data_IF_842742520309
#
_entry.id   IF_842742520309
#
_cell.length_a   1.000
_cell.length_b   1.000
_cell.length_c   1.000
_cell.angle_alpha   90.00
_cell.angle_beta   90.00
_cell.angle_gamma   90.00
#
_symmetry.space_group_name_H-M   'P 1'
#
loop_
_entity.id
_entity.type
_entity.pdbx_description
1 polymer ?
#
# COMPACT_ATOMS: atom_id res chain seq x y z
N UNK A 1 12.39 6.73 -22.99
CA UNK A 1 11.75 5.45 -22.21
C UNK A 1 10.85 5.84 -20.97
N UNK A 2 9.80 5.83 -21.87
CA UNK A 2 8.38 5.98 -20.65
C UNK A 2 8.88 4.81 -19.39
N UNK A 3 9.03 5.54 -18.53
CA UNK A 3 9.21 3.99 -17.32
C UNK A 3 7.65 4.06 -16.57
N UNK A 4 7.38 3.11 -17.20
CA UNK A 4 5.44 2.84 -16.74
C UNK A 4 5.64 2.82 -15.37
N UNK A 5 5.13 3.89 -14.77
CA UNK A 5 4.82 4.22 -13.28
C UNK A 5 4.62 2.82 -12.34
N UNK A 6 4.95 1.82 -11.51
CA UNK A 6 4.64 1.28 -10.68
C UNK A 6 3.56 1.50 -9.87
N UNK A 7 2.50 0.86 -9.93
CA UNK A 7 1.64 1.15 -8.76
C UNK A 7 1.20 0.17 -8.30
N UNK A 8 1.13 -0.32 -6.84
CA UNK A 8 0.76 -0.91 -5.97
C UNK A 8 -0.84 -0.14 -5.14
N UNK A 9 -2.01 -1.44 -5.63
CA UNK A 9 -3.18 -1.06 -4.51
C UNK A 9 -3.19 -2.12 -3.31
N UNK A 10 -3.66 -1.26 -2.65
CA UNK A 10 -4.25 -1.76 -1.05
C UNK A 10 -5.24 -2.61 -0.95
N UNK A 11 -5.11 -3.86 -0.48
CA UNK A 11 -6.26 -4.59 -0.31
C UNK A 11 -6.58 -4.51 1.33
N UNK A 12 -7.81 -4.90 1.62
CA UNK A 12 -8.25 -5.36 3.11
C UNK A 12 -7.52 -6.77 3.34
N UNK A 13 -6.86 -7.14 4.33
CA UNK A 13 -5.90 -8.44 4.67
C UNK A 13 -7.77 -9.70 5.31
N UNK A 14 -8.43 -8.74 6.06
CA UNK A 14 -9.94 -9.12 6.40
C UNK A 14 -10.56 -9.57 5.66
N UNK A 15 -11.31 -8.76 4.37
CA UNK A 15 -12.54 -8.89 3.79
C UNK A 15 -11.84 -9.40 2.10
N UNK A 16 -10.39 -9.17 1.26
CA UNK A 16 -9.99 -9.39 0.72
C UNK A 16 -10.34 -8.39 -0.38
N UNK A 17 -11.17 -7.59 -0.26
CA UNK A 17 -11.34 -6.16 -1.14
C UNK A 17 -10.29 -5.01 -0.91
N UNK A 18 -10.54 -4.95 -2.16
CA UNK A 18 -9.60 -3.67 -2.55
C UNK A 18 -10.39 -2.06 -1.66
N UNK A 19 -9.30 -1.38 -1.60
CA UNK A 19 -9.50 -0.51 -0.76
C UNK A 19 -9.80 1.31 -1.13
N UNK A 20 -9.56 0.73 -2.66
CA UNK A 20 -9.75 1.87 -3.79
C UNK A 20 -8.12 3.27 -3.36
N UNK A 21 -7.26 2.64 -2.38
CA UNK A 21 -5.94 3.49 -2.13
C UNK A 21 -4.85 2.92 -3.18
N UNK A 22 -4.11 3.61 -4.13
CA UNK A 22 -3.22 3.03 -4.43
C UNK A 22 -2.21 3.98 -3.98
N UNK A 23 -0.74 3.43 -4.19
CA UNK A 23 0.74 4.10 -3.76
C UNK A 23 1.07 4.18 -5.38
N UNK A 24 2.26 4.93 -5.38
CA UNK A 24 3.04 5.05 -6.70
C UNK A 24 4.49 5.32 -6.42
N UNK A 25 4.94 4.14 -6.95
CA UNK A 25 6.10 3.62 -6.08
C UNK A 25 7.10 4.24 -6.53
N UNK A 26 8.06 5.12 -5.86
CA UNK A 26 9.02 6.09 -5.62
C UNK A 26 10.44 5.84 -6.40
N UNK A 27 10.79 4.93 -6.54
CA UNK A 27 12.39 4.07 -6.39
C UNK A 27 13.05 4.28 -5.41
N UNK A 28 12.67 4.98 -4.28
CA UNK A 28 13.52 5.18 -3.21
C UNK A 28 12.88 4.31 -2.24
N UNK A 29 13.95 2.73 -1.92
CA UNK A 29 13.27 2.06 -0.91
C UNK A 29 13.24 2.60 0.57
N UNK A 30 14.00 3.61 0.69
CA UNK A 30 14.13 4.15 2.48
C UNK A 30 12.74 5.02 2.47
N UNK A 31 11.86 5.50 1.18
CA UNK A 31 10.86 6.62 0.93
C UNK A 31 9.60 6.19 2.42
N UNK A 32 9.02 7.35 3.17
CA UNK A 32 8.19 6.31 3.88
C UNK A 32 6.54 6.48 3.64
N UNK A 33 6.13 5.02 3.40
CA UNK A 33 4.98 5.09 2.92
C UNK A 33 3.48 5.19 4.12
N UNK A 34 2.82 6.52 3.31
CA UNK A 34 1.88 6.99 4.10
C UNK A 34 1.92 7.44 5.58
N UNK A 35 3.29 7.68 6.03
CA UNK A 35 3.07 8.44 7.68
C UNK A 35 2.06 9.12 7.83
N UNK A 36 1.72 8.50 9.48
CA UNK A 36 0.53 9.10 9.90
C UNK A 36 -0.93 9.32 9.64
N UNK A 37 -0.83 8.32 8.35
CA UNK A 37 -2.66 8.29 7.58
C UNK A 37 -3.09 6.75 8.62
N UNK A 38 -3.90 7.14 8.59
CA UNK A 38 -5.10 6.68 8.73
C UNK A 38 -5.52 5.61 8.05
N UNK A 39 -5.83 4.56 7.03
CA UNK A 39 -7.17 3.85 6.17
C UNK A 39 -7.78 3.13 6.82
N UNK A 40 -9.06 3.40 6.29
CA UNK A 40 -10.56 2.75 6.86
C UNK A 40 -11.00 1.83 5.99
N UNK A 41 -10.68 0.81 5.81
CA UNK A 41 -11.81 -0.57 4.72
C UNK A 41 -12.98 0.36 4.45
N UNK A 42 -13.52 0.63 3.41
CA UNK A 42 -15.04 1.04 2.68
C UNK A 42 -15.69 -0.28 2.91
N UNK A 43 -15.51 -1.44 2.84
CA UNK A 43 -16.07 -2.57 2.91
C UNK A 43 -16.87 -3.20 4.18
N UNK A 44 -15.78 -3.54 4.93
CA UNK A 44 -15.60 -3.87 6.69
C UNK A 44 -15.00 -3.14 7.74
N UNK A 45 -15.13 -1.44 7.30
CA UNK A 45 -14.51 -1.26 8.23
C UNK A 45 -13.72 -0.96 9.16
N UNK A 46 -13.23 -1.71 8.72
CA UNK A 46 -11.57 -2.04 9.57
C UNK A 46 -10.71 -0.88 9.65
N UNK A 47 -10.07 -0.13 10.55
CA UNK A 47 -8.88 0.65 10.06
C UNK A 47 -7.43 0.27 10.58
N UNK A 48 -6.90 0.85 9.44
CA UNK A 48 -4.95 0.22 9.24
C UNK A 48 -4.29 1.38 9.75
N UNK A 49 -2.74 1.44 10.33
CA UNK A 49 -1.86 2.27 10.21
C UNK A 49 -0.69 1.73 9.40
N UNK A 50 -0.01 2.27 8.64
CA UNK A 50 1.54 2.17 8.44
C UNK A 50 2.43 3.14 9.50
N UNK A 51 3.27 2.65 10.33
CA UNK A 51 3.97 2.93 11.06
C UNK A 51 5.42 2.65 10.96
N UNK A 52 6.13 3.72 10.69
CA UNK A 52 7.45 3.26 9.96
C UNK A 52 7.64 2.64 9.51
N UNK A 53 6.90 2.48 8.02
CA UNK A 53 6.93 1.73 7.02
C UNK A 53 7.68 2.59 5.60
N UNK A 54 8.89 1.53 5.17
CA UNK A 54 9.53 2.13 4.40
C UNK A 54 8.49 1.30 2.67
N UNK A 55 8.98 2.27 1.77
CA UNK A 55 9.39 1.48 0.64
C UNK A 55 9.44 0.34 -0.02
N UNK A 56 10.48 -0.05 0.69
CA UNK A 56 11.67 -1.24 0.22
C UNK A 56 10.62 -2.41 1.20
N UNK A 57 9.75 -2.37 2.32
CA UNK A 57 9.11 -3.51 3.25
C UNK A 57 7.82 -3.63 2.46
N UNK A 58 7.40 -2.30 2.05
CA UNK A 58 5.92 -2.50 1.18
C UNK A 58 6.56 -3.58 -0.01
N UNK A 59 7.27 -3.15 -1.28
CA UNK A 59 7.74 -3.78 -1.81
C UNK A 59 8.37 -5.53 -1.78
N UNK A 60 8.76 -5.92 -0.35
CA UNK A 60 8.80 -6.93 -0.28
C UNK A 60 7.86 -8.16 0.41
N UNK A 61 6.46 -7.26 0.32
CA UNK A 61 5.56 -8.15 0.73
C UNK A 61 4.23 -7.72 -0.28
N UNK A 62 4.80 -7.57 -1.75
CA UNK A 62 3.71 -7.33 -2.70
C UNK A 62 3.44 -8.57 -3.33
N UNK A 63 2.21 -9.08 -3.49
CA UNK A 63 1.91 -10.16 -4.57
C UNK A 63 1.25 -9.34 -5.72
N UNK A 64 1.76 -9.67 -6.59
CA UNK A 64 0.97 -9.53 -7.86
C UNK A 64 0.46 -8.06 -8.02
N UNK A 65 1.17 -6.59 -7.70
CA UNK A 65 0.85 -5.57 -7.46
C UNK A 65 0.13 -5.23 -6.22
N UNK A 66 -0.39 -6.39 -5.31
CA UNK A 66 -1.06 -5.92 -4.60
C UNK A 66 -0.82 -6.32 -3.19
N UNK A 67 -1.09 -5.17 -2.20
CA UNK A 67 -0.55 -5.38 -0.80
C UNK A 67 -1.41 -5.31 0.00
N UNK A 68 -1.44 -6.50 0.71
CA UNK A 68 -2.66 -6.61 1.88
C UNK A 68 -2.36 -6.33 2.94
N UNK A 69 -3.51 -5.36 3.73
CA UNK A 69 -3.04 -4.94 5.03
C UNK A 69 -4.21 -5.22 5.76
#
# INVERSE_FOLDING_TARGET
MNKELKVIDFYCKKCKKSMKVSYMVTGNRNYPVLPRVMMKCHHCGRVMTLKNFKEGELLDRVEQDKYYI
#
